data_IF_906070008469
#
_entry.id   IF_906070008469
#
_cell.length_a   1.000
_cell.length_b   1.000
_cell.length_c   1.000
_cell.angle_alpha   90.00
_cell.angle_beta   90.00
_cell.angle_gamma   90.00
#
_symmetry.space_group_name_H-M   'P 1'
#
loop_
_entity.id
_entity.type
_entity.pdbx_description
1 polymer ?
#
# COMPACT_ATOMS: atom_id res chain seq x y z
N UNK A 1 -0.18 -65.65 -43.68
CA UNK A 1 -1.14 -65.85 -42.67
C UNK A 1 0.18 -65.24 -41.13
N UNK A 2 0.29 -64.08 -41.26
CA UNK A 2 1.14 -63.80 -39.97
C UNK A 2 0.55 -63.13 -38.65
N UNK A 3 0.33 -64.23 -37.35
CA UNK A 3 -0.01 -63.39 -36.46
C UNK A 3 0.72 -62.59 -35.48
N UNK A 4 0.51 -61.29 -35.83
CA UNK A 4 1.09 -60.55 -34.64
C UNK A 4 0.86 -60.50 -33.20
N UNK A 5 1.14 -60.86 -32.28
CA UNK A 5 1.19 -60.94 -30.98
C UNK A 5 1.21 -58.89 -30.67
N UNK A 6 0.46 -58.77 -29.76
CA UNK A 6 0.36 -57.41 -28.88
C UNK A 6 1.04 -57.56 -27.64
N UNK A 7 1.62 -56.98 -27.45
CA UNK A 7 2.62 -57.39 -25.82
C UNK A 7 1.69 -55.69 -24.88
N UNK A 8 0.99 -55.98 -24.27
CA UNK A 8 0.41 -55.14 -22.96
C UNK A 8 1.35 -54.64 -22.20
N UNK A 9 1.73 -53.90 -21.51
CA UNK A 9 3.09 -53.24 -21.07
C UNK A 9 1.91 -52.54 -19.79
N UNK A 10 1.84 -53.46 -18.52
CA UNK A 10 0.97 -52.56 -17.61
C UNK A 10 1.95 -51.95 -17.07
N UNK A 11 1.46 -51.01 -16.78
CA UNK A 11 2.04 -49.44 -16.29
C UNK A 11 1.24 -49.74 -14.58
N UNK A 12 2.36 -50.14 -13.74
CA UNK A 12 2.04 -49.92 -12.50
C UNK A 12 2.02 -48.36 -11.64
N UNK A 13 0.66 -48.14 -11.71
CA UNK A 13 0.78 -47.06 -10.80
C UNK A 13 1.01 -47.03 -9.36
N UNK A 14 2.22 -46.57 -9.02
CA UNK A 14 2.87 -46.62 -7.59
C UNK A 14 2.08 -45.31 -6.91
N UNK A 15 0.95 -45.51 -6.17
CA UNK A 15 0.49 -44.63 -5.27
C UNK A 15 1.42 -43.99 -3.73
N UNK A 16 2.01 -42.77 -4.36
CA UNK A 16 2.78 -42.38 -3.11
C UNK A 16 2.21 -41.62 -2.39
N UNK A 17 1.44 -42.35 -1.11
CA UNK A 17 0.98 -41.75 -0.13
C UNK A 17 1.54 -40.73 0.98
N UNK A 18 1.95 -39.64 0.33
CA UNK A 18 2.25 -38.48 1.27
C UNK A 18 1.75 -38.36 2.67
N UNK A 19 2.18 -39.14 3.59
CA UNK A 19 1.82 -39.17 5.27
C UNK A 19 1.97 -37.55 5.83
N UNK A 20 1.09 -37.27 6.45
CA UNK A 20 0.54 -36.03 6.98
C UNK A 20 1.83 -35.28 7.53
N UNK A 21 2.77 -34.22 7.11
CA UNK A 21 3.44 -33.12 6.91
C UNK A 21 3.64 -33.36 8.62
N UNK A 22 4.77 -33.40 9.63
CA UNK A 22 4.73 -33.00 10.69
C UNK A 22 5.24 -31.95 10.77
N UNK A 23 4.24 -31.13 11.54
CA UNK A 23 4.79 -29.68 12.15
C UNK A 23 6.41 -29.36 12.41
N UNK A 24 7.13 -28.40 11.68
CA UNK A 24 8.20 -27.66 11.87
C UNK A 24 7.99 -26.88 12.30
N UNK A 25 9.42 -27.08 13.65
CA UNK A 25 9.12 -25.83 14.74
C UNK A 25 10.40 -24.58 14.01
N UNK A 26 9.49 -23.32 13.95
CA UNK A 26 10.89 -22.43 13.25
C UNK A 26 11.17 -21.53 14.72
N UNK A 27 10.98 -21.71 15.20
CA UNK A 27 11.30 -20.62 16.72
C UNK A 27 10.77 -21.52 17.81
N UNK A 28 11.71 -21.45 18.92
CA UNK A 28 11.23 -21.73 20.59
C UNK A 28 12.32 -21.35 21.35
N UNK A 29 11.85 -20.24 22.41
CA UNK A 29 12.40 -19.96 23.50
C UNK A 29 11.84 -20.26 24.75
N UNK A 30 11.66 -19.96 25.71
CA UNK A 30 11.38 -20.30 27.24
C UNK A 30 9.78 -19.61 27.41
N UNK A 31 9.70 -18.31 26.08
CA UNK A 31 8.24 -17.90 26.34
C UNK A 31 7.66 -18.09 25.13
N UNK A 32 8.15 -18.50 24.38
CA UNK A 32 6.98 -18.39 22.93
C UNK A 32 7.93 -19.85 21.60
N UNK A 33 6.99 -20.65 21.76
CA UNK A 33 7.02 -21.61 20.41
C UNK A 33 6.66 -21.13 19.22
N UNK A 34 7.05 -21.28 18.09
CA UNK A 34 6.43 -20.63 16.70
C UNK A 34 6.64 -22.31 15.88
N UNK A 35 5.39 -22.79 15.37
CA UNK A 35 5.46 -24.46 14.26
C UNK A 35 4.45 -23.94 12.85
N UNK A 36 4.54 -25.10 12.21
CA UNK A 36 3.55 -24.55 11.13
C UNK A 36 4.11 -25.70 10.32
N UNK A 37 2.75 -25.83 8.88
CA UNK A 37 2.89 -27.08 8.75
C UNK A 37 3.06 -26.47 7.06
N UNK A 38 3.43 -27.16 5.83
CA UNK A 38 3.47 -26.59 4.42
C UNK A 38 4.07 -25.64 3.95
N UNK A 39 3.74 -24.90 2.62
CA UNK A 39 4.72 -24.31 2.27
C UNK A 39 4.81 -22.37 2.68
N UNK A 40 5.50 -21.90 2.68
CA UNK A 40 5.49 -20.48 3.66
C UNK A 40 4.42 -19.76 2.98
N UNK A 41 4.49 -19.88 1.46
CA UNK A 41 3.16 -19.07 1.06
C UNK A 41 1.45 -19.48 1.56
N UNK A 42 1.39 -20.81 1.71
CA UNK A 42 0.04 -21.12 2.04
C UNK A 42 -0.15 -21.88 3.89
N UNK A 43 0.85 -21.63 4.49
CA UNK A 43 1.54 -22.04 5.71
C UNK A 43 0.61 -21.63 6.72
N UNK A 44 -0.32 -22.44 7.49
CA UNK A 44 -0.88 -22.40 8.68
C UNK A 44 0.15 -22.25 9.82
N UNK A 45 0.27 -21.20 10.56
CA UNK A 45 1.05 -21.54 12.16
C UNK A 45 0.51 -21.38 13.21
N UNK A 46 1.01 -22.20 13.55
CA UNK A 46 0.82 -22.19 15.68
C UNK A 46 2.06 -21.89 16.61
N UNK A 47 1.22 -21.04 17.20
CA UNK A 47 2.19 -20.10 18.22
C UNK A 47 1.80 -20.47 19.88
N UNK A 48 2.63 -21.29 20.59
CA UNK A 48 1.94 -21.45 21.26
C UNK A 48 2.69 -20.65 22.80
N UNK A 49 2.40 -20.00 23.54
CA UNK A 49 2.80 -18.94 24.17
C UNK A 49 3.02 -19.38 25.82
N UNK A 50 3.94 -19.44 26.09
CA UNK A 50 4.68 -20.02 27.35
C UNK A 50 4.43 -19.54 28.72
N UNK A 51 4.01 -19.73 29.95
CA UNK A 51 3.71 -18.93 31.01
C UNK A 51 5.23 -19.01 31.60
N UNK A 52 5.94 -17.95 32.19
CA UNK A 52 6.92 -18.15 32.78
C UNK A 52 7.00 -18.74 34.11
N UNK A 53 6.04 -18.36 34.57
CA UNK A 53 5.75 -19.41 35.89
C UNK A 53 4.34 -19.92 36.03
N UNK A 54 4.85 -21.43 36.51
CA UNK A 54 3.17 -22.22 36.46
C UNK A 54 2.94 -22.68 37.84
N UNK A 55 1.51 -22.90 38.66
CA UNK A 55 1.51 -22.92 39.65
C UNK A 55 0.74 -24.47 38.65
N UNK A 56 1.09 -25.69 39.36
CA UNK A 56 1.32 -27.20 39.36
C UNK A 56 1.95 -27.98 38.11
N UNK A 57 3.47 -27.02 37.84
CA UNK A 57 4.21 -27.68 36.56
C UNK A 57 3.93 -27.39 35.66
N UNK A 58 4.49 -28.42 34.43
CA UNK A 58 4.21 -27.99 32.99
C UNK A 58 2.58 -28.26 32.84
N UNK A 59 1.48 -28.46 34.03
CA UNK A 59 0.21 -28.34 33.47
C UNK A 59 -0.57 -27.28 33.47
N UNK A 60 0.41 -25.90 33.25
CA UNK A 60 -0.29 -24.62 33.16
C UNK A 60 -1.28 -24.64 31.75
N UNK A 61 -2.61 -23.89 31.35
CA UNK A 61 -2.88 -23.42 30.24
C UNK A 61 -2.02 -22.35 30.07
N UNK A 62 -1.49 -23.44 28.62
CA UNK A 62 -0.97 -22.36 27.42
C UNK A 62 -1.83 -21.89 26.35
N UNK A 63 -1.64 -20.48 25.61
CA UNK A 63 -2.27 -19.71 25.21
C UNK A 63 -2.02 -20.49 23.81
N UNK A 64 -3.00 -20.77 22.80
CA UNK A 64 -2.06 -20.68 21.42
C UNK A 64 -2.76 -19.78 20.48
N UNK A 65 -2.48 -19.55 19.67
CA UNK A 65 -2.87 -18.46 18.31
C UNK A 65 -2.46 -19.23 17.37
N UNK A 66 -3.43 -19.59 16.44
CA UNK A 66 -3.08 -20.19 15.06
C UNK A 66 -3.59 -19.03 13.93
N UNK A 67 -2.47 -18.84 13.17
CA UNK A 67 -2.74 -18.21 11.87
C UNK A 67 -3.38 -18.56 10.86
N UNK A 68 -4.78 -18.21 9.60
CA UNK A 68 -5.07 -19.11 8.68
C UNK A 68 -5.04 -18.00 7.93
N UNK A 69 -4.33 -18.16 6.49
CA UNK A 69 -3.88 -17.23 5.41
C UNK A 69 -3.60 -16.06 6.14
N UNK A 70 -4.17 -15.00 5.31
CA UNK A 70 -2.71 -13.77 5.85
C UNK A 70 -3.25 -12.73 6.66
N UNK A 71 -5.39 -12.58 6.97
CA UNK A 71 -5.53 -11.46 7.98
C UNK A 71 -6.53 -12.13 8.80
N UNK A 72 -6.54 -13.66 9.17
CA UNK A 72 -7.16 -14.22 10.16
C UNK A 72 -6.56 -15.17 10.75
N UNK A 73 -7.01 -14.85 12.46
CA UNK A 73 -6.09 -15.53 13.58
C UNK A 73 -7.06 -16.25 14.30
N UNK A 74 -6.88 -17.83 15.23
CA UNK A 74 -7.89 -18.19 16.57
C UNK A 74 -6.94 -17.90 17.18
N UNK A 75 -7.66 -17.80 18.65
CA UNK A 75 -7.05 -17.95 19.78
C UNK A 75 -7.73 -18.59 20.64
N UNK A 76 -6.98 -19.52 21.63
CA UNK A 76 -7.50 -20.99 22.66
C UNK A 76 -6.24 -21.14 23.19
N UNK A 77 -6.82 -22.24 23.95
CA UNK A 77 -5.55 -22.71 24.84
C UNK A 77 -5.22 -24.04 24.20
N UNK A 78 -3.71 -24.02 24.07
CA UNK A 78 -2.96 -25.16 23.39
C UNK A 78 -3.32 -26.61 23.52
N UNK A 79 -3.83 -27.33 24.80
CA UNK A 79 -4.82 -28.37 25.23
C UNK A 79 -6.07 -28.10 25.44
N UNK A 80 -7.28 -27.03 25.11
CA UNK A 80 -8.18 -26.59 25.54
C UNK A 80 -9.07 -27.75 25.82
N UNK A 81 -8.85 -29.28 25.31
CA UNK A 81 -10.11 -30.50 25.78
C UNK A 81 -9.54 -30.67 27.27
N UNK A 82 -8.29 -30.30 28.19
CA UNK A 82 -7.70 -30.80 29.27
C UNK A 82 -8.50 -29.85 30.52
N UNK A 83 -8.94 -28.75 29.98
CA UNK A 83 -9.23 -27.56 30.77
C UNK A 83 -11.17 -27.18 30.59
N UNK A 84 -11.83 -26.74 32.36
CA UNK A 84 -12.97 -26.43 32.31
C UNK A 84 -12.90 -25.18 32.91
N UNK A 85 -13.98 -24.33 32.14
CA UNK A 85 -14.08 -22.83 32.77
C UNK A 85 -12.68 -22.04 33.06
N UNK A 86 -11.72 -22.18 31.95
CA UNK A 86 -10.83 -20.96 31.64
C UNK A 86 -10.57 -19.53 32.09
N UNK A 87 -10.21 -19.09 32.80
CA UNK A 87 -10.49 -17.09 33.30
C UNK A 87 -9.14 -16.54 32.71
N UNK A 88 -9.14 -15.33 32.44
CA UNK A 88 -8.13 -14.72 32.64
C UNK A 88 -7.94 -13.61 33.65
N UNK A 89 -7.38 -13.39 34.32
CA UNK A 89 -6.76 -12.35 35.91
C UNK A 89 -6.36 -11.50 35.78
N UNK A 90 -6.42 -10.43 35.24
CA UNK A 90 -5.94 -9.14 35.55
C UNK A 90 -5.83 -8.20 36.57
N UNK A 91 -5.00 -7.05 37.11
CA UNK A 91 -5.59 -6.40 38.43
C UNK A 91 -6.48 -6.89 39.28
N UNK A 92 -6.78 -8.18 39.65
CA UNK A 92 -7.17 -8.78 40.65
C UNK A 92 -8.91 -9.02 39.90
N UNK A 93 -8.99 -8.66 38.53
CA UNK A 93 -10.64 -8.93 38.45
C UNK A 93 -9.97 -10.21 37.24
N UNK A 94 -11.30 -11.13 37.09
CA UNK A 94 -11.63 -12.34 36.74
C UNK A 94 -12.81 -12.05 35.63
N UNK A 95 -12.09 -12.61 34.24
CA UNK A 95 -12.76 -12.58 33.15
C UNK A 95 -13.26 -14.05 32.90
N UNK A 96 -13.93 -14.49 32.14
CA UNK A 96 -13.83 -15.28 31.43
C UNK A 96 -13.02 -15.39 29.98
N UNK A 97 -12.39 -16.75 30.16
CA UNK A 97 -11.77 -16.51 28.98
C UNK A 97 -12.25 -16.43 27.54
N UNK A 98 -12.18 -15.43 26.61
CA UNK A 98 -13.28 -15.34 25.79
C UNK A 98 -12.13 -16.35 24.06
N UNK A 99 -12.62 -17.26 23.68
CA UNK A 99 -11.98 -18.04 22.23
C UNK A 99 -12.57 -16.76 21.26
N UNK A 100 -11.52 -16.67 20.65
CA UNK A 100 -11.91 -16.15 19.17
C UNK A 100 -11.77 -17.37 18.41
N UNK A 101 -12.50 -17.57 17.12
CA UNK A 101 -12.46 -18.49 16.45
C UNK A 101 -12.36 -18.00 14.58
N UNK A 102 -11.21 -17.70 14.07
CA UNK A 102 -11.13 -17.14 12.36
C UNK A 102 -11.62 -16.21 12.36
N UNK A 103 -10.61 -14.95 13.71
CA UNK A 103 -11.57 -13.44 13.53
C UNK A 103 -10.29 -12.77 12.59
N UNK A 104 -10.84 -11.75 12.35
CA UNK A 104 -9.92 -10.67 11.61
C UNK A 104 -9.07 -10.05 12.30
N UNK A 105 -8.09 -9.48 11.89
CA UNK A 105 -6.53 -9.32 12.84
C UNK A 105 -7.15 -7.63 13.69
N UNK A 106 -8.24 -7.19 13.08
CA UNK A 106 -8.68 -5.79 13.84
C UNK A 106 -9.89 -6.11 14.70
N UNK A 107 -10.60 -7.12 14.89
CA UNK A 107 -11.41 -8.04 15.48
C UNK A 107 -10.40 -8.39 16.91
N UNK A 108 -9.47 -9.00 16.70
CA UNK A 108 -8.95 -9.56 17.62
C UNK A 108 -8.06 -8.48 18.51
N UNK A 109 -7.54 -7.27 17.75
CA UNK A 109 -7.13 -6.30 18.24
C UNK A 109 -7.82 -5.26 19.28
N UNK A 110 -9.00 -5.48 19.01
CA UNK A 110 -9.94 -4.91 19.78
C UNK A 110 -10.67 -5.53 20.73
N UNK A 111 -10.50 -7.41 20.73
CA UNK A 111 -10.99 -8.11 22.13
C UNK A 111 -10.34 -7.71 22.98
N UNK A 112 -10.55 -8.05 24.60
CA UNK A 112 -10.23 -7.91 25.89
C UNK A 112 -8.60 -8.63 25.56
N UNK A 113 -8.53 -9.87 25.28
CA UNK A 113 -7.52 -10.74 25.31
C UNK A 113 -6.56 -9.81 24.08
N UNK A 114 -6.56 -9.72 23.16
CA UNK A 114 -5.77 -9.01 22.18
C UNK A 114 -5.09 -7.58 22.82
N UNK A 115 -6.17 -6.45 23.66
CA UNK A 115 -5.96 -5.75 24.70
C UNK A 115 -4.74 -6.12 25.58
N UNK A 116 -4.94 -7.09 26.37
CA UNK A 116 -4.38 -7.79 27.50
C UNK A 116 -3.02 -7.80 27.07
N UNK A 117 -2.69 -8.95 25.73
CA UNK A 117 -1.13 -9.05 25.51
C UNK A 117 -0.69 -8.09 24.87
N UNK A 118 -1.14 -6.84 24.04
CA UNK A 118 -0.81 -5.76 23.55
C UNK A 118 0.02 -5.18 25.02
N UNK A 119 -0.91 -4.87 25.90
CA UNK A 119 -0.67 -4.36 27.56
C UNK A 119 0.77 -4.37 27.85
N UNK A 120 1.32 -5.16 27.75
CA UNK A 120 2.68 -5.83 28.45
C UNK A 120 2.57 -5.84 30.03
N UNK A 121 1.49 -5.84 30.06
CA UNK A 121 0.68 -5.85 32.01
C UNK A 121 1.13 -7.98 32.41
N UNK A 122 1.28 -7.43 33.59
CA UNK A 122 0.83 -9.08 34.30
C UNK A 122 -0.45 -9.44 34.42
N UNK A 123 -0.61 -10.56 33.80
CA UNK A 123 -1.87 -11.11 33.42
C UNK A 123 -1.78 -13.11 33.64
N UNK A 124 -2.72 -13.26 34.63
CA UNK A 124 -2.90 -15.09 34.72
C UNK A 124 -4.16 -15.52 33.70
N UNK A 125 -3.66 -16.95 33.10
CA UNK A 125 -4.86 -17.53 32.87
C UNK A 125 -4.90 -18.55 33.99
N UNK A 126 -6.30 -19.47 34.54
CA UNK A 126 -6.31 -19.71 35.26
C UNK A 126 -7.51 -20.96 34.60
N UNK A 127 -7.39 -22.46 34.71
CA UNK A 127 -7.98 -23.09 34.59
C UNK A 127 -8.18 -24.74 35.39
N UNK A 128 -9.52 -24.92 35.51
CA UNK A 128 -9.77 -26.24 36.44
C UNK A 128 -9.66 -27.70 35.28
N UNK A 129 -8.84 -28.29 35.13
CA UNK A 129 -8.13 -29.33 34.75
C UNK A 129 -9.35 -30.73 35.27
N UNK A 130 -9.52 -30.71 33.85
CA UNK A 130 -10.57 -31.73 33.50
C UNK A 130 -10.67 -33.56 34.69
N UNK A 131 -8.83 -33.97 34.40
CA UNK A 131 -8.84 -34.96 34.96
C UNK A 131 -8.65 -35.32 36.36
N UNK A 132 -8.35 -34.27 37.35
CA UNK A 132 -8.45 -34.26 38.31
C UNK A 132 -8.94 -33.27 39.23
N UNK A 133 -10.06 -32.44 38.81
CA UNK A 133 -10.92 -31.31 39.27
C UNK A 133 -10.11 -29.96 40.03
N UNK A 134 -8.54 -29.89 39.77
CA UNK A 134 -7.69 -29.31 40.27
C UNK A 134 -7.43 -27.73 39.35
N UNK A 135 -7.40 -26.88 40.02
CA UNK A 135 -6.88 -25.40 38.84
C UNK A 135 -5.79 -25.35 39.09
N UNK A 136 -5.05 -25.33 37.49
CA UNK A 136 -3.74 -24.92 37.18
C UNK A 136 -4.13 -23.67 36.43
N UNK A 137 -2.46 -22.68 36.52
CA UNK A 137 -2.44 -21.49 36.49
C UNK A 137 -1.05 -20.99 36.05
N UNK A 138 -1.20 -20.31 35.01
CA UNK A 138 -0.20 -20.12 34.00
C UNK A 138 0.49 -18.05 34.17
N UNK A 139 1.20 -18.01 34.74
CA UNK A 139 1.72 -16.17 34.80
C UNK A 139 2.43 -16.20 33.32
N UNK A 140 1.45 -15.09 33.01
CA UNK A 140 2.16 -13.81 31.98
C UNK A 140 2.92 -12.76 32.39
N UNK A 141 4.00 -12.71 32.07
CA UNK A 141 4.45 -11.35 32.58
C UNK A 141 5.39 -10.31 31.42
N UNK A 142 5.98 -9.13 30.94
CA UNK A 142 7.09 -8.91 30.15
C UNK A 142 6.91 -9.53 28.72
N UNK A 143 5.29 -10.17 28.29
CA UNK A 143 5.41 -10.37 26.74
C UNK A 143 5.60 -8.91 25.82
N UNK A 144 6.42 -9.57 24.80
CA UNK A 144 6.98 -7.80 24.14
C UNK A 144 6.05 -8.13 22.62
N UNK A 145 4.76 -8.41 22.69
CA UNK A 145 3.97 -8.72 21.18
C UNK A 145 4.53 -7.99 20.23
N UNK A 146 4.90 -7.06 20.05
CA UNK A 146 5.27 -6.56 18.63
C UNK A 146 6.80 -7.23 18.54
N UNK A 147 7.23 -7.83 19.61
CA UNK A 147 8.77 -8.70 19.04
C UNK A 147 8.22 -9.59 18.61
N UNK A 148 7.35 -10.65 19.23
CA UNK A 148 6.55 -11.48 18.99
C UNK A 148 5.97 -11.48 17.25
N UNK A 149 5.30 -10.42 17.11
CA UNK A 149 4.42 -10.45 15.98
C UNK A 149 5.75 -9.94 14.60
N UNK A 150 6.70 -9.45 14.86
CA UNK A 150 7.95 -9.53 14.06
C UNK A 150 8.52 -10.96 13.57
N UNK A 151 8.29 -11.79 14.81
CA UNK A 151 8.56 -13.36 14.57
C UNK A 151 7.40 -13.80 13.89
N UNK A 152 6.51 -13.98 14.11
CA UNK A 152 5.47 -14.90 13.74
C UNK A 152 5.56 -14.35 11.97
N UNK A 153 5.37 -13.15 11.49
CA UNK A 153 5.63 -12.84 10.22
C UNK A 153 6.95 -13.08 9.50
N UNK A 154 8.48 -13.56 10.44
CA UNK A 154 9.40 -13.67 9.56
C UNK A 154 9.23 -15.06 9.50
N UNK A 155 8.12 -15.99 9.73
CA UNK A 155 7.99 -17.80 9.41
C UNK A 155 6.80 -18.21 9.11
N UNK A 156 5.53 -17.04 9.12
CA UNK A 156 4.59 -17.18 8.47
C UNK A 156 3.77 -16.23 7.84
N UNK A 157 2.97 -16.77 6.38
CA UNK A 157 2.40 -15.46 5.76
C UNK A 157 1.11 -14.85 6.29
N UNK A 158 1.40 -14.27 7.18
CA UNK A 158 0.48 -13.57 7.81
C UNK A 158 0.81 -11.84 8.27
N UNK A 159 -0.23 -11.11 8.06
CA UNK A 159 -0.12 -9.85 8.36
C UNK A 159 0.11 -9.55 9.47
N UNK A 160 1.00 -9.59 10.51
CA UNK A 160 1.39 -9.65 11.94
C UNK A 160 1.52 -8.02 12.25
N UNK A 161 1.98 -6.93 11.14
CA UNK A 161 2.15 -5.69 11.27
C UNK A 161 0.58 -4.68 11.60
N UNK A 162 -0.37 -5.53 11.30
CA UNK A 162 -1.91 -4.76 10.93
C UNK A 162 -2.14 -4.92 13.05
N UNK A 163 -1.66 -5.74 13.87
CA UNK A 163 -1.74 -6.05 15.21
C UNK A 163 -0.13 -5.33 16.00
N UNK A 164 0.35 -4.87 15.09
CA UNK A 164 1.48 -4.37 16.12
C UNK A 164 1.17 -2.60 16.18
N UNK A 165 1.25 -2.05 17.25
CA UNK A 165 1.24 -0.69 18.25
C UNK A 165 2.19 0.26 17.68
N UNK A 166 3.65 -0.55 17.37
CA UNK A 166 4.53 0.38 16.92
C UNK A 166 5.33 0.14 15.42
N UNK A 167 5.34 0.41 14.62
CA UNK A 167 5.20 0.57 13.15
C UNK A 167 6.20 1.22 12.73
N UNK A 168 7.30 2.78 13.58
CA UNK A 168 7.84 3.62 13.68
C UNK A 168 9.12 3.05 13.24
N UNK A 169 9.46 1.84 13.62
CA UNK A 169 10.79 1.05 13.40
C UNK A 169 10.68 0.80 11.38
N UNK A 170 9.72 0.28 11.04
CA UNK A 170 9.18 -0.43 9.90
C UNK A 170 9.51 1.04 9.04
N UNK A 171 8.89 2.31 8.96
CA UNK A 171 8.82 3.42 8.24
C UNK A 171 9.89 3.82 8.22
N UNK A 172 10.74 3.81 9.43
CA UNK A 172 12.30 4.38 9.09
C UNK A 172 13.23 3.42 8.34
N UNK A 173 13.06 1.79 8.77
CA UNK A 173 13.60 1.13 7.55
C UNK A 173 13.41 1.10 6.59
N UNK A 174 11.67 1.54 5.83
CA UNK A 174 11.63 1.89 4.56
C UNK A 174 12.43 3.21 4.02
N UNK A 175 12.69 4.48 4.74
CA UNK A 175 13.06 5.37 4.70
C UNK A 175 14.26 5.41 4.54
N UNK A 176 15.16 4.38 5.18
CA UNK A 176 16.36 4.30 4.74
C UNK A 176 17.18 3.70 3.51
N UNK A 177 16.02 3.20 3.22
CA UNK A 177 16.41 2.79 1.64
C UNK A 177 16.15 3.52 0.69
N UNK A 178 16.49 4.83 0.55
CA UNK A 178 16.79 5.84 0.17
C UNK A 178 16.42 5.88 -1.97
N UNK A 179 14.52 4.97 -1.50
CA UNK A 179 14.72 4.75 -2.88
C UNK A 179 14.98 5.95 -4.10
N UNK A 180 15.24 5.91 -5.10
CA UNK A 180 15.22 6.79 -6.23
C UNK A 180 14.14 6.99 -7.19
N UNK A 181 13.74 8.37 -7.54
CA UNK A 181 12.26 8.16 -7.91
C UNK A 181 12.14 7.37 -9.00
N UNK A 182 13.15 7.37 -10.44
CA UNK A 182 13.07 6.13 -11.23
C UNK A 182 13.15 4.73 -11.00
N UNK A 183 13.54 4.52 -9.57
CA UNK A 183 13.58 3.25 -9.04
C UNK A 183 12.39 2.84 -8.57
N UNK A 184 11.37 3.65 -8.06
CA UNK A 184 9.99 3.96 -7.28
C UNK A 184 9.02 3.75 -8.47
N UNK A 185 9.61 4.15 -9.96
CA UNK A 185 8.65 4.21 -10.82
C UNK A 185 8.77 2.56 -11.59
N UNK A 186 9.38 1.90 -11.16
CA UNK A 186 9.86 0.48 -11.81
C UNK A 186 9.54 -0.30 -10.83
N UNK A 187 9.49 -0.15 -9.14
CA UNK A 187 8.43 -0.98 -8.30
C UNK A 187 7.22 -0.88 -8.72
N UNK A 188 6.70 0.55 -8.80
CA UNK A 188 5.15 0.98 -9.05
C UNK A 188 4.62 0.19 -10.36
N UNK A 189 5.46 -0.01 -11.34
CA UNK A 189 5.35 -0.14 -12.86
C UNK A 189 4.72 -1.90 -12.67
N UNK A 190 5.89 -2.79 -11.73
CA UNK A 190 5.69 -3.93 -11.50
C UNK A 190 4.46 -4.59 -10.90
N UNK A 191 4.22 -3.37 -9.61
CA UNK A 191 2.91 -3.77 -8.71
C UNK A 191 1.52 -3.52 -9.70
N UNK A 192 1.59 -2.71 -10.53
CA UNK A 192 0.02 -2.45 -11.45
C UNK A 192 0.26 -3.67 -12.46
N UNK A 193 1.42 -3.73 -12.51
CA UNK A 193 0.97 -4.47 -14.09
C UNK A 193 0.36 -6.19 -13.78
N UNK A 194 0.76 -6.26 -12.42
CA UNK A 194 1.06 -7.89 -11.82
C UNK A 194 -0.61 -7.63 -10.94
N UNK A 195 -1.21 -7.03 -10.65
CA UNK A 195 -2.23 -6.74 -9.20
C UNK A 195 -3.24 -5.71 -9.87
N UNK A 196 -2.46 -4.87 -10.62
CA UNK A 196 -3.81 -3.46 -10.90
C UNK A 196 -3.96 -3.76 -12.94
N UNK A 197 -4.87 -3.41 -12.80
CA UNK A 197 -5.46 -3.14 -14.48
C UNK A 197 -4.77 -2.37 -15.23
N UNK A 198 -3.89 -1.75 -14.78
CA UNK A 198 -2.71 -1.29 -15.96
C UNK A 198 -1.62 -1.79 -15.55
N UNK A 199 -1.19 -1.59 -17.54
CA UNK A 199 0.34 -2.16 -17.89
C UNK A 199 1.26 -0.74 -18.05
N UNK A 200 0.80 0.37 -18.27
CA UNK A 200 0.97 1.57 -18.56
C UNK A 200 2.07 1.78 -17.15
N UNK A 201 3.11 2.13 -18.00
CA UNK A 201 4.25 2.86 -17.15
C UNK A 201 3.78 3.97 -15.89
N UNK A 202 3.85 3.78 -14.96
CA UNK A 202 2.82 5.29 -13.90
C UNK A 202 4.43 6.30 -13.74
N UNK A 203 3.73 7.60 -13.60
CA UNK A 203 4.11 8.79 -13.34
C UNK A 203 5.18 9.00 -12.34
N UNK A 204 6.19 9.20 -12.58
CA UNK A 204 6.97 10.09 -11.06
C UNK A 204 6.31 9.51 -10.12
N UNK A 205 6.71 9.25 -8.86
CA UNK A 205 6.28 9.72 -7.73
C UNK A 205 7.08 9.41 -6.50
N UNK A 206 6.90 9.98 -5.05
CA UNK A 206 7.88 9.95 -3.86
C UNK A 206 7.43 8.69 -3.21
N UNK A 207 6.66 8.51 -2.98
CA UNK A 207 5.75 7.13 -2.09
C UNK A 207 5.02 6.55 -3.13
N UNK A 208 4.54 4.78 -2.74
CA UNK A 208 3.65 4.08 -2.93
C UNK A 208 2.23 4.74 -2.78
N UNK A 209 1.11 4.44 -3.57
CA UNK A 209 0.46 4.75 -3.12
C UNK A 209 -0.91 3.78 -2.20
N UNK A 210 -1.63 4.38 -1.10
CA UNK A 210 -2.18 3.22 -0.34
C UNK A 210 -2.97 1.85 -1.03
N UNK A 211 -3.31 1.92 -2.00
CA UNK A 211 -3.78 0.30 -3.35
C UNK A 211 -2.34 0.03 -3.72
N UNK A 212 -1.28 0.94 -4.14
CA UNK A 212 0.15 -0.05 -4.27
C UNK A 212 0.62 -0.36 -2.89
N UNK A 213 0.67 -0.17 -2.06
CA UNK A 213 0.80 -0.61 -0.42
C UNK A 213 -0.13 -2.08 -0.30
N UNK A 214 -1.05 -1.69 -0.66
CA UNK A 214 -2.31 -3.31 -0.69
C UNK A 214 -1.70 -4.22 -1.87
N UNK A 215 -1.41 -3.68 -2.86
CA UNK A 215 -0.55 -5.21 -4.21
C UNK A 215 0.28 -5.03 -3.14
N UNK A 216 1.65 -4.43 -2.79
CA UNK A 216 3.15 -4.88 -2.28
C UNK A 216 2.46 -5.99 -0.89
N UNK A 217 1.64 -5.76 -0.09
CA UNK A 217 1.34 -7.01 0.18
C UNK A 217 1.54 -8.46 -0.32
N UNK A 218 0.45 -8.73 -1.24
CA UNK A 218 -0.05 -9.77 -1.74
C UNK A 218 1.27 -9.99 -2.96
N UNK A 219 2.28 -8.86 -3.57
CA UNK A 219 3.27 -9.46 -3.71
C UNK A 219 4.39 -10.37 -3.03
N UNK A 220 4.59 -9.38 -1.43
CA UNK A 220 5.32 -9.96 -0.30
C UNK A 220 4.98 -11.63 -0.22
N UNK A 221 3.50 -12.00 -0.07
CA UNK A 221 3.14 -13.24 -0.08
C UNK A 221 3.45 -14.14 -0.72
N UNK A 222 2.91 -13.96 -1.97
CA UNK A 222 3.47 -14.69 -3.38
C UNK A 222 4.96 -15.17 -4.06
N UNK A 223 5.70 -14.06 -3.54
CA UNK A 223 6.66 -14.15 -3.29
C UNK A 223 7.60 -15.25 -1.88
N UNK A 224 6.78 -15.44 -1.54
CA UNK A 224 7.48 -16.28 0.02
C UNK A 224 8.41 -14.68 1.08
N UNK A 225 7.95 -13.24 0.82
CA UNK A 225 8.31 -12.63 1.26
C UNK A 225 7.24 -12.12 3.33
N UNK A 226 8.59 -11.52 3.70
CA UNK A 226 7.35 -10.81 4.94
C UNK A 226 6.36 -10.23 4.43
N UNK A 227 5.51 -10.61 5.09
CA UNK A 227 3.87 -9.06 5.02
C UNK A 227 4.15 -7.91 4.99
N UNK A 228 4.36 -7.00 4.36
CA UNK A 228 4.50 -5.65 5.26
C UNK A 228 3.68 -4.38 4.42
N UNK A 229 3.30 -3.36 5.06
CA UNK A 229 2.57 -2.71 3.56
C UNK A 229 4.17 -1.63 3.76
N UNK A 230 5.09 -1.71 3.93
CA UNK A 230 6.56 -1.24 3.74
C UNK A 230 7.27 -1.73 2.94
N UNK A 231 8.11 -0.96 2.17
CA UNK A 231 9.17 -1.84 1.52
C UNK A 231 10.06 -2.30 2.36
N UNK A 232 10.65 -3.74 2.23
CA UNK A 232 11.99 -3.74 2.60
C UNK A 232 12.48 -3.99 1.45
N UNK A 233 14.24 -4.02 2.14
CA UNK A 233 15.71 -4.20 1.06
C UNK A 233 15.27 -5.23 0.26
N UNK A 234 14.93 -6.30 0.66
CA UNK A 234 14.50 -7.80 -0.14
C UNK A 234 13.50 -7.25 -1.21
N UNK A 235 12.42 -6.64 -0.85
CA UNK A 235 11.00 -6.42 -1.78
C UNK A 235 11.65 -5.43 -2.88
N UNK A 236 12.52 -4.48 -2.35
CA UNK A 236 12.81 -3.50 -3.12
C UNK A 236 13.66 -3.57 -4.49
N UNK A 237 14.29 -4.56 -4.26
CA UNK A 237 14.70 -5.17 -5.20
C UNK A 237 14.43 -5.87 -6.04
N UNK A 238 13.87 -6.92 -5.47
CA UNK A 238 12.84 -7.42 -6.40
C UNK A 238 11.81 -7.10 -7.15
N UNK A 239 11.39 -6.01 -6.75
CA UNK A 239 10.39 -5.52 -7.85
C UNK A 239 11.01 -4.47 -8.77
N UNK A 240 12.52 -3.93 -8.38
CA UNK A 240 13.09 -3.50 -9.25
C UNK A 240 13.94 -4.24 -10.03
N UNK A 241 13.88 -5.08 -9.94
CA UNK A 241 14.39 -5.86 -11.12
C UNK A 241 13.01 -6.33 -11.91
N UNK A 242 12.02 -6.63 -11.59
CA UNK A 242 11.18 -7.26 -12.54
C UNK A 242 10.95 -5.63 -13.48
N UNK A 243 10.62 -4.48 -12.57
CA UNK A 243 10.02 -3.20 -12.90
C UNK A 243 11.25 -3.17 -14.33
N UNK A 244 12.93 -2.94 -14.20
CA UNK A 244 13.45 -3.21 -14.99
C UNK A 244 13.10 -4.07 -16.73
N UNK A 245 12.83 -5.08 -15.97
CA UNK A 245 12.49 -6.30 -17.00
C UNK A 245 11.13 -6.10 -17.75
N UNK A 246 10.04 -5.70 -17.20
CA UNK A 246 9.28 -4.90 -17.79
C UNK A 246 9.44 -3.78 -18.71
N UNK A 247 10.57 -2.83 -18.37
CA UNK A 247 10.83 -1.44 -19.47
C UNK A 247 11.54 -2.10 -20.38
N UNK A 248 12.10 -2.74 -20.03
CA UNK A 248 13.57 -3.71 -21.29
C UNK A 248 11.98 -4.04 -22.49
N UNK A 249 11.00 -4.53 -22.31
CA UNK A 249 10.65 -5.81 -22.77
C UNK A 249 9.41 -4.95 -23.30
N UNK A 250 9.06 -3.73 -23.44
CA UNK A 250 8.54 -2.28 -23.58
C UNK A 250 8.95 -2.44 -25.15
N UNK A 251 8.85 -2.62 -26.35
CA UNK A 251 9.81 -2.11 -27.49
C UNK A 251 9.29 -0.92 -27.82
N UNK A 252 10.99 0.05 -27.61
CA UNK A 252 10.35 1.52 -28.28
C UNK A 252 9.80 1.69 -28.85
N UNK A 253 8.68 2.22 -29.01
CA UNK A 253 7.80 2.52 -29.53
C UNK A 253 8.51 3.83 -30.87
N UNK A 254 8.97 3.67 -31.78
CA UNK A 254 9.38 4.44 -32.63
C UNK A 254 8.81 5.73 -32.66
N UNK A 255 10.06 6.60 -31.97
CA UNK A 255 9.09 8.11 -32.38
C UNK A 255 8.40 8.22 -33.80
N UNK A 256 7.24 8.68 -33.45
CA UNK A 256 6.49 9.09 -34.39
C UNK A 256 7.03 10.25 -35.08
N UNK A 257 7.67 9.68 -36.56
CA UNK A 257 8.07 10.98 -37.63
C UNK A 257 7.45 11.75 -37.49
N UNK A 258 7.93 13.07 -37.73
CA UNK A 258 6.96 14.28 -37.40
C UNK A 258 6.31 14.39 -38.67
N UNK A 259 4.92 14.12 -38.61
CA UNK A 259 4.15 13.55 -39.40
C UNK A 259 3.61 15.33 -39.81
N UNK A 260 3.93 15.97 -41.07
CA UNK A 260 3.44 17.18 -40.91
C UNK A 260 1.92 17.75 -40.44
N UNK A 261 1.96 18.80 -39.49
CA UNK A 261 0.84 18.96 -39.02
C UNK A 261 -0.51 19.41 -39.61
N UNK A 262 -1.22 18.48 -39.51
CA UNK A 262 -2.33 19.17 -40.24
C UNK A 262 -3.58 19.86 -40.13
N UNK A 263 -3.47 21.20 -40.82
CA UNK A 263 -4.39 22.24 -40.11
C UNK A 263 -5.73 21.31 -38.88
N UNK A 264 -6.28 22.10 -37.91
CA UNK A 264 -7.24 21.73 -37.18
C UNK A 264 -8.52 21.94 -37.69
N UNK A 265 -9.25 21.73 -37.71
CA UNK A 265 -10.71 21.93 -38.13
C UNK A 265 -11.36 23.27 -37.44
N UNK A 266 -11.26 24.48 -37.98
CA UNK A 266 -11.95 24.85 -36.85
C UNK A 266 -13.25 24.73 -35.88
N UNK A 267 -12.44 25.29 -34.82
CA UNK A 267 -14.28 25.06 -33.70
C UNK A 267 -15.36 25.46 -33.93
N UNK A 268 -16.47 24.85 -33.80
CA UNK A 268 -17.68 25.20 -33.86
C UNK A 268 -18.21 26.82 -33.54
N UNK A 269 -18.68 27.47 -34.38
CA UNK A 269 -18.92 28.93 -33.42
C UNK A 269 -20.43 28.59 -33.21
N UNK A 270 -20.39 28.85 -31.58
CA UNK A 270 -21.44 28.88 -30.50
C UNK A 270 -20.47 29.12 -29.48
N UNK A 271 -21.34 29.98 -28.37
CA UNK A 271 -20.71 30.36 -27.19
C UNK A 271 -21.23 29.29 -26.04
N UNK A 272 -19.92 28.50 -25.50
CA UNK A 272 -20.41 27.80 -24.57
C UNK A 272 -18.62 27.57 -23.70
N UNK A 273 -19.32 28.85 -22.61
CA UNK A 273 -17.87 29.79 -22.01
C UNK A 273 -17.25 28.42 -21.30
N UNK A 274 -15.52 28.30 -21.81
CA UNK A 274 -14.69 27.34 -21.50
C UNK A 274 -13.90 27.52 -19.96
N UNK A 275 -14.82 27.41 -18.78
CA UNK A 275 -14.48 28.11 -17.49
C UNK A 275 -13.83 27.38 -16.70
N UNK A 276 -12.84 26.99 -15.91
CA UNK A 276 -12.42 25.86 -15.31
C UNK A 276 -11.73 26.50 -13.79
N UNK A 277 -11.92 25.70 -12.85
CA UNK A 277 -11.10 26.52 -11.71
C UNK A 277 -9.83 25.85 -11.00
N UNK A 278 -8.83 26.90 -10.78
CA UNK A 278 -7.49 26.53 -10.19
C UNK A 278 -7.21 27.12 -9.28
N UNK A 279 -7.00 26.68 -8.13
CA UNK A 279 -6.81 27.18 -6.87
C UNK A 279 -7.51 28.27 -5.91
N UNK A 280 -8.67 28.12 -6.48
CA UNK A 280 -9.81 29.45 -5.53
C UNK A 280 -9.53 30.58 -6.45
N UNK A 281 -9.06 30.38 -8.31
CA UNK A 281 -9.33 31.03 -9.09
C UNK A 281 -10.25 30.40 -10.15
N UNK A 282 -10.81 31.59 -11.11
CA UNK A 282 -11.55 30.97 -12.69
C UNK A 282 -10.38 31.35 -13.43
N UNK A 283 -10.15 30.31 -14.12
CA UNK A 283 -9.41 30.44 -15.70
C UNK A 283 -10.00 30.40 -16.95
N UNK A 284 -9.68 30.56 -17.64
CA UNK A 284 -10.04 30.18 -19.75
C UNK A 284 -9.37 29.31 -20.26
N UNK A 285 -9.84 28.30 -20.90
CA UNK A 285 -8.99 27.47 -22.29
C UNK A 285 -9.25 28.42 -22.98
N UNK A 286 -7.96 28.72 -24.07
CA UNK A 286 -8.60 29.54 -25.32
C UNK A 286 -7.52 28.89 -26.58
N UNK A 287 -7.47 28.98 -27.30
CA UNK A 287 -6.60 28.68 -28.46
C UNK A 287 -5.63 29.81 -28.27
N UNK A 288 -4.28 29.40 -28.36
CA UNK A 288 -2.94 30.28 -28.08
C UNK A 288 -2.88 31.37 -30.04
N UNK A 289 -2.78 32.13 -29.39
CA UNK A 289 -2.92 33.22 -30.96
C UNK A 289 -1.74 33.39 -31.94
N UNK A 290 -0.43 32.77 -31.34
CA UNK A 290 0.56 33.22 -32.00
C UNK A 290 1.19 31.83 -31.67
N UNK A 291 1.16 30.72 -31.46
CA UNK A 291 1.52 29.60 -31.86
C UNK A 291 0.13 28.34 -31.86
N UNK A 292 0.76 26.98 -32.61
CA UNK A 292 -0.66 26.09 -32.52
C UNK A 292 -0.97 25.63 -31.27
N UNK A 293 -1.51 25.68 -30.26
CA UNK A 293 -2.02 25.30 -28.76
C UNK A 293 -2.60 26.01 -27.98
N UNK A 294 -2.41 25.56 -27.22
CA UNK A 294 -3.58 25.81 -25.93
C UNK A 294 -3.22 26.67 -24.78
N UNK A 295 -3.75 27.83 -24.17
CA UNK A 295 -3.64 28.51 -23.22
C UNK A 295 -4.58 28.55 -22.15
N UNK A 296 -4.24 28.41 -20.72
CA UNK A 296 -4.83 28.67 -19.46
C UNK A 296 -4.74 30.17 -19.04
N UNK A 297 -5.88 30.91 -19.33
CA UNK A 297 -5.74 32.24 -18.61
C UNK A 297 -6.45 32.96 -17.54
N UNK A 298 -6.00 33.57 -16.56
CA UNK A 298 -6.69 33.72 -15.31
C UNK A 298 -7.39 35.13 -15.63
N UNK A 299 -9.20 34.64 -15.64
CA UNK A 299 -10.69 35.36 -15.96
C UNK A 299 -10.87 35.82 -14.45
N UNK A 300 -10.55 35.40 -13.23
CA UNK A 300 -10.98 36.03 -12.10
C UNK A 300 -9.88 35.16 -11.34
N UNK A 301 -8.61 35.93 -11.22
CA UNK A 301 -7.30 35.30 -10.02
C UNK A 301 -7.78 35.96 -8.78
N UNK A 302 -7.62 35.16 -7.50
CA UNK A 302 -8.07 34.90 -6.16
C UNK A 302 -7.02 35.79 -5.90
N UNK A 303 -7.22 36.45 -4.21
CA UNK A 303 -6.94 37.63 -3.54
C UNK A 303 -5.83 37.36 -3.15
N UNK A 304 -5.13 35.98 -3.17
CA UNK A 304 -3.68 36.17 -2.86
C UNK A 304 -2.80 36.16 -4.37
N UNK A 305 -3.54 36.13 -5.17
CA UNK A 305 -2.97 36.14 -6.91
C UNK A 305 -2.22 37.70 -7.09
N UNK A 306 -3.84 37.97 -6.85
CA UNK A 306 -3.86 39.61 -6.92
C UNK A 306 -2.93 40.37 -6.26
N UNK A 307 -3.29 40.13 -5.24
CA UNK A 307 -1.63 40.44 -4.03
C UNK A 307 -0.44 40.32 -4.50
N UNK A 308 -0.17 39.26 -5.13
CA UNK A 308 0.85 39.39 -6.10
C UNK A 308 1.19 39.42 -7.87
N UNK A 309 0.26 40.73 -7.77
CA UNK A 309 0.44 41.23 -9.46
C UNK A 309 -0.45 40.66 -10.34
N UNK A 310 -1.25 39.13 -10.15
CA UNK A 310 -1.70 38.47 -11.19
C UNK A 310 -3.42 39.54 -11.45
N UNK A 311 -3.76 39.60 -12.55
CA UNK A 311 -4.70 40.12 -13.08
C UNK A 311 -5.23 39.33 -13.79
N UNK A 312 -6.72 39.69 -14.51
CA UNK A 312 -7.31 38.93 -15.93
C UNK A 312 -6.71 38.75 -16.74
N UNK A 313 -6.25 38.39 -17.16
CA UNK A 313 -5.90 38.11 -19.06
C UNK A 313 -4.07 37.13 -18.69
N UNK A 314 -3.73 37.34 -17.43
CA UNK A 314 -2.05 36.95 -17.04
C UNK A 314 -2.49 35.01 -17.42
N UNK A 315 -1.10 34.85 -18.33
CA UNK A 315 -1.36 33.49 -18.63
C UNK A 315 -0.62 32.16 -17.28
N UNK A 316 -1.37 31.80 -17.34
CA UNK A 316 -0.97 30.54 -16.16
C UNK A 316 -0.17 29.16 -16.83
N UNK A 317 -0.85 28.88 -18.09
CA UNK A 317 -0.17 27.81 -18.90
C UNK A 317 -0.21 28.06 -20.05
N UNK A 318 0.66 27.79 -20.93
CA UNK A 318 1.06 27.59 -22.11
C UNK A 318 1.45 26.40 -22.72
N UNK A 319 0.57 25.62 -23.54
CA UNK A 319 1.19 24.08 -24.32
C UNK A 319 0.17 23.61 -25.45
N UNK A 320 0.71 22.48 -25.64
CA UNK A 320 -0.03 21.43 -26.66
C UNK A 320 -0.61 20.25 -25.98
N UNK A 321 -1.85 19.45 -26.53
CA UNK A 321 -2.69 18.52 -26.48
C UNK A 321 -2.18 17.43 -27.52
N UNK A 322 -1.85 16.29 -27.28
CA UNK A 322 -1.44 15.33 -28.15
C UNK A 322 -2.31 13.88 -27.24
N UNK A 323 -3.32 13.97 -28.08
CA UNK A 323 -4.33 12.72 -27.56
C UNK A 323 -4.64 12.82 -26.23
N UNK A 324 -4.37 12.50 -25.17
CA UNK A 324 -5.26 12.63 -23.89
C UNK A 324 -3.90 13.84 -22.81
N UNK A 325 -3.16 13.86 -23.50
CA UNK A 325 -1.49 14.54 -22.80
C UNK A 325 -1.64 15.49 -23.15
N UNK A 326 -1.74 16.63 -21.90
CA UNK A 326 -0.86 18.16 -22.01
C UNK A 326 0.99 18.45 -21.57
N UNK A 327 1.12 19.29 -22.49
CA UNK A 327 2.20 19.44 -22.09
C UNK A 327 3.02 20.44 -22.43
N UNK A 328 2.97 21.78 -21.97
CA UNK A 328 3.90 22.63 -22.45
C UNK A 328 4.58 23.59 -20.80
N UNK A 329 4.47 25.12 -20.84
CA UNK A 329 5.12 25.60 -19.81
C UNK A 329 4.18 26.66 -18.93
N UNK A 330 4.60 26.34 -17.34
CA UNK A 330 3.14 27.03 -16.70
C UNK A 330 4.19 27.97 -16.39
N UNK A 331 3.83 28.82 -15.21
CA UNK A 331 3.87 30.06 -14.85
C UNK A 331 3.66 30.29 -13.13
N UNK A 332 5.14 30.49 -12.16
CA UNK A 332 4.94 30.39 -11.13
C UNK A 332 5.12 32.25 -10.81
N UNK A 333 3.94 32.54 -9.65
CA UNK A 333 4.04 33.95 -9.35
C UNK A 333 4.25 34.22 -7.98
N UNK A 334 5.10 35.10 -7.51
CA UNK A 334 5.46 35.56 -6.56
C UNK A 334 5.58 37.53 -6.37
N UNK A 335 4.59 37.45 -5.22
CA UNK A 335 4.56 39.33 -5.33
C UNK A 335 6.13 40.20 -5.22
N UNK A 336 6.07 41.24 -6.15
CA UNK A 336 7.27 41.78 -6.84
C UNK A 336 7.71 41.27 -7.62
N UNK A 337 7.64 39.90 -8.03
CA UNK A 337 8.71 39.69 -8.81
C UNK A 337 7.80 39.06 -10.21
N UNK A 338 9.37 39.56 -11.43
CA UNK A 338 8.19 38.34 -12.88
C UNK A 338 7.85 37.41 -12.69
N UNK A 339 7.10 36.64 -13.45
CA UNK A 339 6.53 35.48 -13.58
C UNK A 339 7.74 34.20 -14.27
N UNK A 340 7.52 33.32 -12.87
CA UNK A 340 8.97 32.34 -13.35
C UNK A 340 8.23 31.18 -14.32
N UNK A 341 8.94 30.65 -15.35
CA UNK A 341 8.58 29.87 -16.09
C UNK A 341 8.83 28.38 -15.94
N UNK A 342 8.01 27.48 -16.21
CA UNK A 342 8.42 25.92 -15.75
C UNK A 342 7.70 24.98 -16.74
N UNK A 343 8.46 23.47 -16.72
CA UNK A 343 7.92 22.75 -17.70
C UNK A 343 6.99 22.16 -16.77
N UNK A 344 5.69 21.68 -17.53
CA UNK A 344 4.87 20.60 -16.88
C UNK A 344 4.18 19.90 -18.34
N UNK A 345 3.86 18.98 -17.95
CA UNK A 345 3.11 17.76 -18.08
C UNK A 345 2.00 17.01 -17.37
N UNK A 346 0.85 16.74 -18.01
CA UNK A 346 -0.01 15.43 -17.84
C UNK A 346 -0.98 15.46 -18.06
N UNK A 347 -2.35 14.44 -18.18
CA UNK A 347 -3.19 13.97 -18.28
C UNK A 347 -4.91 14.88 -18.28
N UNK A 348 -5.42 14.83 -19.81
CA UNK A 348 -6.60 14.89 -19.25
C UNK A 348 -7.85 13.69 -18.85
N UNK A 349 -8.62 14.04 -17.84
CA UNK A 349 -9.59 12.34 -17.42
C UNK A 349 -10.11 12.53 -18.69
N UNK A 350 -10.62 10.83 -18.58
CA UNK A 350 -11.51 10.32 -19.45
C UNK A 350 -12.76 10.90 -19.83
N UNK A 351 -13.54 11.72 -18.83
CA UNK A 351 -14.86 12.60 -19.11
C UNK A 351 -14.34 13.97 -19.36
N UNK A 352 -12.80 14.29 -20.03
CA UNK A 352 -12.83 15.80 -20.56
C UNK A 352 -12.47 16.75 -19.42
N UNK A 353 -13.37 16.72 -18.27
CA UNK A 353 -13.46 17.54 -17.04
C UNK A 353 -12.62 17.79 -16.68
N UNK A 354 -11.62 17.17 -16.40
CA UNK A 354 -10.31 17.39 -15.61
C UNK A 354 -8.73 17.53 -16.56
N UNK A 355 -7.80 18.32 -15.96
CA UNK A 355 -6.52 18.27 -16.49
C UNK A 355 -5.91 18.18 -15.32
N UNK A 356 -5.16 17.28 -14.95
CA UNK A 356 -3.87 17.57 -13.87
C UNK A 356 -2.71 17.37 -14.57
N UNK A 357 -1.56 18.78 -14.48
CA UNK A 357 -0.41 18.88 -14.94
C UNK A 357 0.69 19.15 -13.52
N UNK A 358 2.07 18.37 -13.95
CA UNK A 358 2.81 17.97 -12.89
C UNK A 358 3.90 18.89 -13.49
N UNK A 359 5.08 19.51 -12.31
CA UNK A 359 5.90 19.74 -13.15
C UNK A 359 7.22 20.41 -11.57
N UNK A 360 8.00 21.21 -12.25
CA UNK A 360 9.25 21.71 -10.82
C UNK A 360 9.16 22.87 -10.73
N UNK A 361 7.87 23.50 -10.32
CA UNK A 361 7.67 25.29 -10.26
C UNK A 361 9.06 25.97 -9.32
N UNK A 362 9.95 26.66 -9.65
CA UNK A 362 10.51 27.51 -9.11
C UNK A 362 10.41 28.46 -7.73
N UNK A 363 10.87 28.19 -6.86
CA UNK A 363 10.64 29.31 -5.52
C UNK A 363 11.66 30.42 -5.26
N UNK A 364 10.84 31.65 -5.36
CA UNK A 364 11.44 32.81 -5.70
C UNK A 364 11.09 33.09 -4.02
N UNK A 365 12.86 33.55 -3.66
CA UNK A 365 12.51 34.16 -2.59
C UNK A 365 12.72 35.96 -2.70
N UNK A 366 13.01 36.53 -1.90
CA UNK A 366 12.91 38.14 -1.94
C UNK A 366 13.88 37.86 -2.73
N UNK A 367 14.10 39.40 -3.78
CA UNK A 367 14.87 40.09 -4.47
C UNK A 367 14.60 38.99 -5.87
N UNK A 368 13.20 38.13 -5.90
CA UNK A 368 13.26 37.20 -6.99
C UNK A 368 14.38 36.16 -7.63
N UNK A 369 15.17 36.15 -6.88
CA UNK A 369 16.10 34.88 -6.94
C UNK A 369 15.48 33.33 -6.86
N UNK A 370 15.52 32.62 -7.65
CA UNK A 370 15.37 31.21 -7.41
C UNK A 370 16.04 30.50 -6.37
N UNK A 371 15.57 29.93 -5.08
CA UNK A 371 16.21 29.29 -4.36
C UNK A 371 15.68 27.95 -3.99
N UNK A 372 15.41 27.39 -4.92
CA UNK A 372 15.17 25.99 -5.70
C UNK A 372 13.83 25.88 -5.85
N UNK A 373 13.55 24.50 -6.80
CA UNK A 373 12.26 23.78 -7.08
C UNK A 373 11.75 22.97 -6.40
N UNK A 374 10.19 23.46 -6.52
CA UNK A 374 9.45 22.21 -5.95
C UNK A 374 8.41 21.36 -6.49
N UNK A 375 7.65 20.28 -6.90
CA UNK A 375 7.04 19.46 -7.07
C UNK A 375 6.03 20.38 -6.96
N UNK A 376 5.08 21.30 -8.30
CA UNK A 376 3.91 21.85 -8.32
C UNK A 376 2.70 21.11 -9.50
N UNK A 377 1.65 20.57 -8.76
CA UNK A 377 0.45 20.22 -9.37
C UNK A 377 -0.87 21.22 -9.73
N UNK A 378 -0.80 21.27 -10.97
CA UNK A 378 -1.94 22.56 -11.43
C UNK A 378 -3.13 21.65 -12.00
N UNK A 379 -4.18 21.19 -11.13
CA UNK A 379 -5.20 20.72 -11.47
C UNK A 379 -6.32 21.63 -11.95
N UNK A 380 -7.11 21.42 -12.97
CA UNK A 380 -7.94 22.04 -13.58
C UNK A 380 -9.61 21.72 -13.41
N UNK A 381 -10.45 22.31 -13.34
CA UNK A 381 -11.63 21.26 -13.07
C UNK A 381 -12.59 22.35 -13.63
N UNK A 382 -13.18 21.79 -15.04
CA UNK A 382 -14.23 22.17 -15.81
C UNK A 382 -15.49 22.46 -15.00
N UNK A 383 -16.29 23.54 -15.32
CA UNK A 383 -17.92 24.00 -15.32
C UNK A 383 -18.33 24.09 -16.64
N UNK A 384 -19.58 23.51 -16.19
CA UNK A 384 -20.77 23.30 -17.45
C UNK A 384 -21.50 24.41 -17.61
N UNK A 385 -21.39 25.53 -16.55
CA UNK A 385 -22.03 26.88 -16.01
C UNK A 385 -21.58 27.93 -15.64
N UNK A 386 -21.54 29.02 -15.45
CA UNK A 386 -21.14 30.20 -14.73
C UNK A 386 -21.62 30.24 -13.46
N UNK A 387 -22.98 29.51 -13.43
CA UNK A 387 -23.33 29.57 -11.87
C UNK A 387 -22.82 28.82 -10.68
N UNK A 388 -22.20 27.93 -11.21
CA UNK A 388 -21.64 26.72 -10.24
C UNK A 388 -20.78 26.99 -9.27
N UNK A 389 -20.16 28.33 -9.71
CA UNK A 389 -18.97 29.34 -8.64
C UNK A 389 -18.67 29.78 -7.14
N UNK A 390 -19.20 28.68 -6.25
CA UNK A 390 -19.70 28.95 -5.10
C UNK A 390 -20.13 27.70 -4.13
N UNK A 391 -20.33 26.67 -4.02
CA UNK A 391 -20.93 25.81 -3.24
C UNK A 391 -19.29 25.03 -2.75
N UNK A 392 -18.48 24.75 -3.08
CA UNK A 392 -17.75 23.85 -2.48
C UNK A 392 -16.77 24.71 -1.65
N UNK A 393 -17.03 25.18 -0.23
CA UNK A 393 -16.12 25.41 0.65
C UNK A 393 -16.01 24.20 1.35
#
# INVERSE_FOLDING_TARGET
MVKRHAFSIGILAVTLLAGPTSAEVYFSDATVEISGSGPRTSRNCTVVLKPVKTRDGDLAPQLSLVTSGQSRLSLDLAMAGQYSAPVVVQNNIRRPFARADNVSTEQFRLSDIGRTLASRRLFFVTAQRLDNAKYASGRYERLDFDALLARIEAHCPFDAESLMADIAARQRAEQSLSISAPDLVFMRWTLNKKYGESSARPDPAYALSPQERSYLKRYAADNGLAISQYLTAETARLLRAEGQQIANAVVPVPAPTPAAATPWPPLPPGPKQNFWSHNGSRVQLKSDPEKPGRIFVYEAPSEDLRRSGVSSGTILFRGGRTGNRYAGTAYAFAAGCTAASYEVAGNVSEDQRQVVLQGLAPVQASGCRITGRRVETLTFVFHDAQDNWGEAR
#
